data_IF_575306350736
#
_entry.id   IF_575306350736
#
_cell.length_a   1.000
_cell.length_b   1.000
_cell.length_c   1.000
_cell.angle_alpha   90.00
_cell.angle_beta   90.00
_cell.angle_gamma   90.00
#
_symmetry.space_group_name_H-M   'P 1'
#
loop_
_entity.id
_entity.type
_entity.pdbx_description
1 polymer ?
#
# COMPACT_ATOMS: atom_id res chain seq x y z
N UNK A 1 -2.62 -4.87 -19.60
CA UNK A 1 -2.26 -5.46 -21.35
C UNK A 1 -0.54 -4.66 -21.95
N UNK A 2 -0.80 -3.01 -21.72
CA UNK A 2 -0.09 -2.15 -22.51
C UNK A 2 1.48 -2.39 -22.26
N UNK A 3 1.75 -2.63 -21.06
CA UNK A 3 3.16 -2.79 -20.46
C UNK A 3 3.50 -4.24 -20.50
N UNK A 4 3.04 -5.48 -20.60
CA UNK A 4 3.54 -7.07 -20.71
C UNK A 4 3.21 -7.39 -21.53
N UNK A 5 1.77 -6.83 -22.29
CA UNK A 5 1.23 -7.74 -23.12
C UNK A 5 0.26 -9.04 -22.32
N UNK A 6 0.11 -8.59 -21.32
CA UNK A 6 -0.37 -9.76 -20.58
C UNK A 6 -1.96 -9.14 -20.21
N UNK A 7 -3.09 -10.23 -20.45
CA UNK A 7 -4.50 -10.02 -20.56
C UNK A 7 -4.45 -10.09 -18.97
N UNK A 8 -5.40 -9.32 -18.70
CA UNK A 8 -6.40 -8.88 -17.03
C UNK A 8 -7.07 -9.76 -17.17
N UNK A 9 -7.76 -11.01 -16.80
CA UNK A 9 -8.95 -11.95 -16.57
C UNK A 9 -9.73 -11.40 -15.13
N UNK A 10 -10.71 -11.03 -15.37
CA UNK A 10 -11.45 -10.25 -13.73
C UNK A 10 -12.32 -11.31 -13.30
N UNK A 11 -12.16 -12.71 -13.74
CA UNK A 11 -12.97 -13.70 -13.65
C UNK A 11 -12.00 -14.54 -12.83
N UNK A 12 -10.68 -14.23 -12.97
CA UNK A 12 -9.62 -15.19 -12.78
C UNK A 12 -8.53 -14.55 -11.85
N UNK A 13 -8.82 -13.69 -10.78
CA UNK A 13 -7.88 -12.26 -10.33
C UNK A 13 -6.32 -13.09 -9.52
N UNK A 14 -6.84 -14.49 -9.10
CA UNK A 14 -5.32 -15.25 -8.32
C UNK A 14 -4.24 -15.73 -10.00
N UNK A 15 -4.76 -16.12 -10.68
CA UNK A 15 -4.06 -16.11 -11.63
C UNK A 15 -3.80 -14.97 -12.56
N UNK A 16 -4.22 -13.90 -12.84
CA UNK A 16 -3.98 -12.42 -13.13
C UNK A 16 -2.67 -12.38 -12.23
N UNK A 17 -2.87 -12.23 -10.96
CA UNK A 17 -1.69 -11.68 -10.15
C UNK A 17 -0.70 -12.71 -10.20
N UNK A 18 -0.68 -14.05 -10.32
CA UNK A 18 0.47 -15.01 -10.36
C UNK A 18 1.46 -14.20 -11.40
N UNK A 19 0.88 -13.80 -12.53
CA UNK A 19 2.21 -13.70 -13.53
C UNK A 19 2.78 -12.35 -13.36
N UNK A 20 2.57 -11.56 -11.92
CA UNK A 20 3.12 -10.05 -11.54
C UNK A 20 4.53 -10.51 -10.69
N UNK A 21 4.46 -11.82 -10.13
CA UNK A 21 5.83 -11.96 -8.89
C UNK A 21 5.54 -11.28 -7.70
N UNK A 22 6.84 -10.34 -7.52
CA UNK A 22 6.24 -10.04 -6.24
C UNK A 22 5.66 -9.14 -5.93
N UNK A 23 5.24 -8.50 -7.29
CA UNK A 23 4.40 -7.23 -7.16
C UNK A 23 2.90 -8.10 -6.77
N UNK A 24 2.60 -9.09 -7.09
CA UNK A 24 1.37 -9.81 -6.67
C UNK A 24 1.16 -9.54 -5.35
N UNK A 25 1.79 -9.51 -4.48
CA UNK A 25 1.37 -8.90 -2.87
C UNK A 25 1.16 -7.43 -2.78
N UNK A 26 1.57 -6.46 -3.55
CA UNK A 26 1.32 -5.12 -3.28
C UNK A 26 0.21 -5.00 -4.11
N UNK A 27 0.01 -5.37 -5.60
CA UNK A 27 -1.80 -5.85 -6.16
C UNK A 27 -2.62 -6.15 -5.10
N UNK A 28 -2.07 -7.88 -5.17
CA UNK A 28 -3.24 -8.48 -3.75
C UNK A 28 -3.95 -7.57 -3.04
N UNK A 29 -3.07 -6.68 -1.92
CA UNK A 29 -3.62 -6.29 -0.95
C UNK A 29 -4.68 -4.95 -1.25
N UNK A 30 -4.78 -4.29 -2.48
CA UNK A 30 -5.52 -3.19 -3.36
C UNK A 30 -6.28 -3.65 -4.08
N UNK A 31 -6.86 -4.58 -3.94
CA UNK A 31 -8.19 -5.15 -5.15
C UNK A 31 -9.16 -5.35 -4.01
N UNK A 32 -8.95 -5.22 -2.21
CA UNK A 32 -10.00 -5.48 -1.98
C UNK A 32 -9.90 -5.10 -0.71
N UNK A 33 -10.98 -4.68 0.45
CA UNK A 33 -10.80 -4.29 2.07
C UNK A 33 -10.24 -5.69 2.40
N UNK A 34 -9.29 -4.86 3.70
CA UNK A 34 -8.61 -5.80 4.81
C UNK A 34 -8.58 -5.62 6.16
N UNK A 35 -8.39 -6.73 6.76
CA UNK A 35 -8.91 -6.67 8.24
C UNK A 35 -8.05 -7.90 8.88
N UNK A 36 -7.04 -7.18 9.95
CA UNK A 36 -5.83 -7.81 10.06
C UNK A 36 -5.95 -8.15 11.83
N UNK A 37 -6.22 -8.87 12.77
CA UNK A 37 -5.64 -9.15 13.89
C UNK A 37 -4.61 -8.20 14.25
N UNK A 38 -3.92 -7.66 15.01
CA UNK A 38 -2.66 -7.13 15.24
C UNK A 38 -2.53 -7.31 16.71
N UNK A 39 -3.09 -7.33 17.38
CA UNK A 39 -3.00 -7.47 19.08
C UNK A 39 -4.18 -7.76 19.90
N UNK A 40 -3.64 -8.97 20.64
CA UNK A 40 -5.05 -9.29 21.37
C UNK A 40 -4.27 -9.45 23.25
N UNK A 41 -6.09 -8.92 23.81
CA UNK A 41 -5.37 -9.38 25.26
C UNK A 41 -6.42 -9.69 26.14
N UNK A 42 -6.28 -10.46 27.36
CA UNK A 42 -7.41 -10.89 27.44
C UNK A 42 -6.53 -11.52 29.15
N UNK A 43 -6.99 -11.39 30.08
CA UNK A 43 -6.74 -11.96 31.47
C UNK A 43 -5.34 -11.62 31.91
N UNK A 44 -4.84 -11.58 33.31
CA UNK A 44 -3.88 -11.54 34.06
C UNK A 44 -3.09 -12.65 34.93
N UNK A 45 -3.97 -13.63 35.30
CA UNK A 45 -3.73 -14.46 36.00
C UNK A 45 -4.47 -15.79 35.83
N UNK A 46 -3.28 -17.21 35.78
CA UNK A 46 -3.78 -18.65 35.03
C UNK A 46 -4.82 -18.95 35.97
N UNK A 47 -5.56 -18.71 36.83
CA UNK A 47 -6.50 -19.42 37.64
C UNK A 47 -7.90 -18.32 38.16
N UNK A 48 -7.70 -17.16 36.91
CA UNK A 48 -9.20 -16.04 36.70
C UNK A 48 -9.73 -16.00 35.62
N UNK A 49 -10.95 -16.58 35.82
CA UNK A 49 -11.58 -16.50 33.65
C UNK A 49 -11.80 -14.76 34.02
N UNK A 50 -11.63 -14.44 32.75
CA UNK A 50 -11.12 -12.93 32.63
C UNK A 50 -12.96 -12.50 32.10
N UNK A 51 -12.94 -11.18 32.35
CA UNK A 51 -14.07 -10.56 32.71
C UNK A 51 -14.24 -9.60 31.12
N UNK A 52 -12.95 -9.37 30.60
CA UNK A 52 -13.23 -8.46 29.30
C UNK A 52 -11.86 -9.08 28.50
N UNK A 53 -12.20 -9.09 27.07
CA UNK A 53 -11.15 -8.87 25.88
C UNK A 53 -11.07 -8.29 25.44
N UNK A 54 -9.78 -7.66 24.33
CA UNK A 54 -9.56 -6.39 23.52
C UNK A 54 -8.81 -7.46 22.48
N UNK A 55 -9.50 -6.29 20.99
CA UNK A 55 -8.34 -7.02 20.14
C UNK A 55 -8.15 -5.70 19.47
N UNK A 56 -6.96 -5.09 18.63
CA UNK A 56 -6.86 -4.73 17.93
C UNK A 56 -6.80 -5.08 16.17
N UNK A 57 -7.59 -4.33 15.61
CA UNK A 57 -7.58 -4.40 14.64
C UNK A 57 -7.17 -3.55 13.13
N UNK A 58 -6.13 -4.13 12.20
CA UNK A 58 -5.41 -3.10 11.17
C UNK A 58 -6.85 -3.53 10.13
N UNK A 59 -7.22 -2.24 10.07
CA UNK A 59 -8.47 -2.33 8.33
C UNK A 59 -7.41 -1.50 7.70
N UNK A 60 -7.84 -1.44 6.46
CA UNK A 60 -7.42 -1.20 5.14
C UNK A 60 -8.85 -0.97 4.10
N UNK A 61 -9.05 0.08 4.18
CA UNK A 61 -10.76 0.17 2.83
C UNK A 61 -10.33 0.82 1.45
N UNK A 62 -11.23 0.12 0.69
CA UNK A 62 -10.42 1.14 -0.92
C UNK A 62 -11.33 2.48 -0.87
N UNK A 63 -11.03 3.32 -1.52
CA UNK A 63 -11.22 4.87 -1.71
C UNK A 63 -13.50 4.18 -1.98
N UNK A 64 -14.16 5.01 -1.17
CA UNK A 64 -15.58 5.00 -1.16
C UNK A 64 -16.07 3.42 -0.62
N UNK A 65 -15.49 2.66 -0.31
CA UNK A 65 -15.67 1.62 0.41
C UNK A 65 -15.64 1.72 2.14
N UNK A 66 -15.34 2.27 2.56
CA UNK A 66 -15.77 2.99 4.08
C UNK A 66 -16.73 2.12 4.67
N UNK A 67 -17.90 2.43 4.27
CA UNK A 67 -19.39 2.24 4.85
C UNK A 67 -19.55 0.36 4.38
N UNK A 68 -18.95 0.28 3.58
CA UNK A 68 -19.20 -1.23 3.32
C UNK A 68 -18.34 -2.19 4.32
N UNK A 69 -17.00 -1.70 4.40
CA UNK A 69 -16.34 -2.69 5.28
C UNK A 69 -16.32 -2.37 6.53
N UNK A 70 -16.87 -1.17 7.15
CA UNK A 70 -17.98 -1.19 8.77
C UNK A 70 -18.66 -2.42 8.85
N UNK A 71 -19.67 -2.15 7.52
CA UNK A 71 -20.71 -2.98 7.52
C UNK A 71 -20.33 -4.72 7.97
N UNK A 72 -19.45 -5.10 7.31
CA UNK A 72 -18.77 -6.22 6.93
C UNK A 72 -18.24 -6.37 8.24
N UNK A 73 -17.79 -5.38 8.86
CA UNK A 73 -17.15 -5.64 10.45
C UNK A 73 -17.78 -5.92 11.25
N UNK A 74 -19.16 -5.01 11.16
CA UNK A 74 -20.62 -5.26 12.13
C UNK A 74 -20.81 -6.58 11.79
N UNK A 75 -21.30 -7.37 11.05
CA UNK A 75 -21.88 -8.71 10.64
C UNK A 75 -21.09 -9.39 11.37
N UNK A 76 -19.72 -8.87 11.10
CA UNK A 76 -19.11 -10.36 12.43
C UNK A 76 -19.30 -10.28 14.02
N UNK A 77 -19.39 -9.33 13.89
CA UNK A 77 -19.64 -8.86 15.69
C UNK A 77 -20.66 -9.19 16.15
N UNK A 78 -19.93 -10.28 17.67
CA UNK A 78 -21.23 -11.09 18.43
C UNK A 78 -21.65 -10.37 19.20
N UNK A 79 -22.68 -11.08 19.92
CA UNK A 79 -22.90 -10.14 21.06
C UNK A 79 -22.35 -9.53 22.45
N UNK A 80 -22.26 -8.40 22.74
CA UNK A 80 -21.93 -8.07 23.63
C UNK A 80 -20.54 -7.71 22.76
N UNK A 81 -19.94 -7.49 21.79
CA UNK A 81 -18.99 -6.76 21.26
C UNK A 81 -18.92 -5.58 20.98
N UNK A 82 -18.08 -4.40 20.98
CA UNK A 82 -17.97 -3.13 20.29
C UNK A 82 -16.90 -2.81 19.88
N UNK A 83 -17.27 -2.40 18.75
CA UNK A 83 -15.87 -1.71 18.39
C UNK A 83 -15.79 -0.20 18.32
N UNK A 84 -14.71 0.63 18.44
CA UNK A 84 -14.33 1.42 18.14
C UNK A 84 -12.76 1.91 17.33
N UNK A 85 -12.92 3.58 16.76
CA UNK A 85 -11.50 3.43 15.89
C UNK A 85 -10.53 4.04 17.16
N UNK A 86 -9.39 3.26 16.82
CA UNK A 86 -8.34 3.81 17.49
C UNK A 86 -7.79 4.97 16.53
N UNK A 87 -7.90 4.60 15.34
CA UNK A 87 -7.34 5.66 14.37
C UNK A 87 -8.06 5.43 13.21
N UNK A 88 -8.58 6.71 12.96
CA UNK A 88 -9.48 6.44 11.44
C UNK A 88 -8.89 7.27 10.37
N UNK A 89 -8.59 7.09 9.24
CA UNK A 89 -8.39 8.29 8.25
C UNK A 89 -8.67 7.46 6.75
N UNK A 90 -9.00 8.71 5.75
CA UNK A 90 -9.64 8.15 4.65
C UNK A 90 -8.82 7.59 3.64
N UNK A 91 -8.90 6.28 2.74
CA UNK A 91 -8.90 5.84 1.73
C UNK A 91 -8.59 7.40 0.63
N UNK A 92 -7.13 7.06 -0.15
CA UNK A 92 -7.09 8.14 -1.44
C UNK A 92 -7.12 7.13 -2.60
N UNK A 93 -7.10 7.96 -3.58
CA UNK A 93 -7.06 7.79 -5.01
C UNK A 93 -7.12 9.27 -5.66
N UNK A 94 -6.05 9.15 -6.90
CA UNK A 94 -5.89 10.05 -8.01
C UNK A 94 -5.91 9.46 -9.22
N UNK A 95 -6.14 10.37 -10.14
CA UNK A 95 -6.03 10.28 -11.46
C UNK A 95 -4.10 10.07 -11.35
N UNK A 96 -3.69 9.49 -13.00
CA UNK A 96 -1.89 9.28 -13.53
C UNK A 96 -1.59 10.11 -14.67
N UNK A 97 -1.85 11.59 -14.46
CA UNK A 97 -1.76 12.22 -15.85
C UNK A 97 -1.26 13.64 -15.05
N UNK A 98 -1.02 14.47 -16.47
CA UNK A 98 -0.42 15.74 -16.09
C UNK A 98 1.12 16.07 -16.02
N UNK A 99 1.62 17.03 -15.81
CA UNK A 99 2.97 17.35 -16.30
C UNK A 99 3.88 17.09 -15.21
N UNK A 100 3.26 16.68 -13.51
CA UNK A 100 3.90 15.98 -12.51
C UNK A 100 4.24 14.28 -12.57
N UNK A 101 3.41 14.07 -13.64
CA UNK A 101 3.83 12.36 -13.64
C UNK A 101 4.57 12.61 -14.81
N UNK A 102 4.29 13.17 -15.55
CA UNK A 102 5.17 13.66 -16.94
C UNK A 102 6.57 13.47 -16.44
N UNK A 103 7.32 14.98 -15.39
CA UNK A 103 8.36 15.01 -15.06
C UNK A 103 8.70 13.26 -14.28
N UNK A 104 8.15 13.08 -13.43
CA UNK A 104 8.46 11.73 -13.05
C UNK A 104 9.20 10.53 -13.71
N UNK A 105 8.07 10.35 -15.03
CA UNK A 105 8.66 9.12 -15.61
C UNK A 105 9.79 9.64 -16.53
N UNK A 106 10.01 10.96 -17.35
CA UNK A 106 11.21 11.86 -17.37
C UNK A 106 12.63 11.08 -16.74
N UNK A 107 12.41 11.60 -15.47
CA UNK A 107 13.55 11.45 -14.36
C UNK A 107 14.25 9.98 -14.60
N UNK A 108 13.17 9.01 -14.56
CA UNK A 108 13.10 7.53 -14.72
C UNK A 108 13.78 7.10 -15.54
N UNK A 109 13.03 7.52 -16.86
CA UNK A 109 14.01 7.40 -18.51
C UNK A 109 15.33 7.92 -18.79
N UNK A 110 15.41 8.75 -17.61
CA UNK A 110 16.73 9.26 -17.86
C UNK A 110 18.12 8.63 -17.34
N UNK A 111 17.76 7.58 -16.39
CA UNK A 111 18.79 6.61 -15.69
C UNK A 111 18.64 5.43 -15.92
N UNK A 112 17.39 5.21 -16.99
CA UNK A 112 17.12 4.27 -17.45
C UNK A 112 15.85 3.70 -18.31
N UNK A 113 16.84 3.81 -19.35
CA UNK A 113 15.50 4.02 -20.56
C UNK A 113 14.54 3.43 -20.89
N UNK A 114 14.66 1.75 -20.76
CA UNK A 114 13.73 1.17 -20.41
C UNK A 114 12.68 1.36 -19.27
N UNK A 115 12.69 1.91 -18.30
CA UNK A 115 11.68 2.27 -17.06
C UNK A 115 10.44 2.93 -17.91
N UNK A 116 9.39 2.22 -17.52
CA UNK A 116 8.08 2.68 -17.17
C UNK A 116 7.57 3.23 -15.94
N UNK A 117 6.77 3.89 -15.63
CA UNK A 117 6.12 4.70 -14.84
C UNK A 117 4.29 4.65 -15.08
N UNK A 118 4.47 3.13 -13.83
CA UNK A 118 2.93 2.77 -13.83
C UNK A 118 2.05 3.48 -12.35
N UNK A 119 1.09 3.68 -12.33
CA UNK A 119 0.29 3.82 -10.79
C UNK A 119 0.09 2.50 -10.66
N UNK A 120 0.43 2.85 -9.31
CA UNK A 120 -0.37 1.81 -8.30
C UNK A 120 -0.88 2.33 -6.96
N UNK A 121 -1.43 1.34 -5.77
CA UNK A 121 -2.27 2.41 -4.44
C UNK A 121 -1.13 1.48 -3.70
N UNK A 122 -0.70 2.40 -2.72
CA UNK A 122 -0.06 1.86 -1.47
C UNK A 122 -1.25 1.53 -0.52
N UNK A 123 -0.82 0.15 -0.19
CA UNK A 123 -1.96 -0.71 1.09
C UNK A 123 -1.32 -0.26 2.55
N UNK A 124 -0.66 1.09 2.49
CA UNK A 124 -0.24 1.91 3.87
C UNK A 124 -0.77 3.21 3.92
N UNK A 125 -0.51 3.85 5.16
CA UNK A 125 -0.50 5.37 5.47
C UNK A 125 0.60 6.23 4.86
N UNK A 126 0.28 7.24 4.17
CA UNK A 126 1.40 8.35 3.88
C UNK A 126 0.83 9.84 4.00
N UNK A 127 1.82 11.04 4.41
CA UNK A 127 0.91 11.89 4.95
C UNK A 127 0.30 12.73 3.36
N UNK A 128 0.41 12.08 2.44
CA UNK A 128 -0.58 12.39 1.25
C UNK A 128 -2.07 12.40 1.55
N UNK A 129 -2.24 11.61 2.88
CA UNK A 129 -4.25 11.80 3.58
C UNK A 129 -4.33 12.99 4.01
N UNK A 130 -2.99 14.19 4.71
CA UNK A 130 -2.88 15.18 5.27
C UNK A 130 -2.96 15.98 4.29
N UNK A 131 -2.20 15.50 3.32
CA UNK A 131 -2.42 16.93 2.09
C UNK A 131 -3.05 17.13 0.91
N UNK A 132 -3.92 15.77 0.75
CA UNK A 132 -5.26 15.91 -0.04
C UNK A 132 -6.62 16.21 0.60
N UNK A 133 -6.58 17.15 2.09
CA UNK A 133 -7.19 17.79 2.82
C UNK A 133 -6.93 19.03 2.57
N UNK A 134 -6.09 19.59 2.30
CA UNK A 134 -5.03 21.03 1.64
C UNK A 134 -5.15 21.59 0.25
N UNK A 135 -6.13 20.23 -0.26
CA UNK A 135 -6.27 20.29 -2.17
C UNK A 135 -5.19 20.28 -2.67
N UNK A 136 -4.53 19.68 -2.28
CA UNK A 136 -3.05 19.01 -2.83
C UNK A 136 -3.01 17.52 -3.54
N UNK A 137 -2.99 17.49 -4.55
CA UNK A 137 -2.64 15.97 -5.41
C UNK A 137 -1.69 15.64 -5.32
N UNK A 138 -1.05 13.99 -4.32
CA UNK A 138 -0.37 13.87 -3.72
C UNK A 138 0.39 12.47 -4.66
N UNK A 139 1.90 12.28 -4.89
CA UNK A 139 2.52 10.77 -5.29
C UNK A 139 3.28 10.06 -5.07
N UNK A 140 3.30 9.02 -4.41
CA UNK A 140 4.39 8.36 -4.10
C UNK A 140 5.72 8.63 -4.38
N UNK A 141 6.72 9.25 -4.88
CA UNK A 141 7.62 9.14 -5.67
C UNK A 141 8.84 8.70 -4.82
N UNK A 142 9.54 7.49 -4.74
CA UNK A 142 10.41 6.41 -4.06
C UNK A 142 11.42 6.12 -4.94
N UNK A 143 12.02 6.54 -6.05
CA UNK A 143 12.78 5.60 -6.87
C UNK A 143 13.46 5.05 -6.34
N UNK A 144 13.56 3.57 -6.75
CA UNK A 144 14.68 2.83 -6.24
C UNK A 144 15.10 1.43 -7.14
N UNK A 145 15.96 1.50 -7.62
CA UNK A 145 16.37 0.02 -8.66
C UNK A 145 16.76 -0.90 -7.64
N UNK A 146 15.77 -1.78 -7.72
CA UNK A 146 15.72 -2.99 -7.18
C UNK A 146 16.11 -4.68 -7.37
N UNK A 147 17.22 -4.85 -7.19
CA UNK A 147 16.83 -6.70 -7.76
C UNK A 147 15.85 -7.13 -7.56
N UNK A 148 15.42 -8.23 -9.20
CA UNK A 148 13.79 -8.72 -9.36
C UNK A 148 13.78 -10.14 -8.09
N UNK A 149 14.89 -10.71 -7.67
CA UNK A 149 15.04 -11.59 -6.53
C UNK A 149 14.06 -10.81 -5.05
N UNK A 150 14.48 -9.52 -4.90
CA UNK A 150 14.11 -9.12 -3.74
C UNK A 150 12.68 -8.51 -3.03
N UNK A 151 12.29 -9.38 -2.50
CA UNK A 151 10.92 -9.33 -1.81
C UNK A 151 11.11 -7.57 -0.93
N UNK A 152 10.96 -6.99 -1.43
CA UNK A 152 11.03 -5.44 -0.96
C UNK A 152 10.34 -5.02 -0.07
N UNK A 153 9.06 -5.94 -0.39
CA UNK A 153 7.68 -5.27 0.23
C UNK A 153 7.14 -5.67 1.56
N UNK A 154 7.90 -7.15 2.19
CA UNK A 154 8.04 -7.48 3.23
C UNK A 154 9.29 -7.17 4.21
N UNK A 155 10.34 -6.26 3.48
CA UNK A 155 11.12 -5.45 4.23
C UNK A 155 10.26 -4.19 4.82
N UNK A 156 9.21 -3.36 4.47
CA UNK A 156 8.69 -2.28 5.05
C UNK A 156 8.75 -2.69 6.76
N UNK A 157 9.04 -1.65 7.60
CA UNK A 157 8.91 -2.39 9.48
C UNK A 157 9.28 -4.01 9.82
N UNK A 158 10.00 -4.69 8.56
CA UNK A 158 10.30 -5.94 8.68
C UNK A 158 12.03 -6.17 9.46
N UNK A 159 11.75 -7.28 9.93
CA UNK A 159 13.38 -7.85 10.67
C UNK A 159 14.27 -7.10 9.37
N UNK A 160 15.64 -6.43 9.46
CA UNK A 160 16.66 -6.42 8.99
C UNK A 160 16.40 -5.67 7.30
N UNK A 161 15.23 -4.63 7.63
CA UNK A 161 14.77 -3.80 6.47
C UNK A 161 16.15 -3.09 6.46
N UNK A 162 16.63 -3.38 4.54
CA UNK A 162 17.65 -2.65 3.95
C UNK A 162 17.66 -2.35 2.42
N UNK A 163 18.29 -1.72 2.02
CA UNK A 163 17.82 -1.34 0.48
C UNK A 163 19.41 -2.26 -0.32
N UNK A 164 19.50 -1.82 -1.74
CA UNK A 164 20.94 -1.95 -1.82
C UNK A 164 21.70 -0.96 -2.16
N UNK A 165 23.01 -0.24 -2.20
CA UNK A 165 23.57 0.72 -2.41
C UNK A 165 23.29 1.39 -3.48
N UNK A 166 23.56 0.27 -4.93
CA UNK A 166 23.50 0.67 -6.22
C UNK A 166 22.02 1.29 -6.38
N UNK A 167 21.09 0.84 -5.51
CA UNK A 167 19.48 0.97 -5.84
C UNK A 167 19.36 2.23 -5.32
N UNK A 168 19.82 2.37 -4.03
CA UNK A 168 20.14 4.08 -3.33
C UNK A 168 20.66 5.10 -4.09
N UNK A 169 21.32 4.90 -5.05
CA UNK A 169 22.60 5.71 -5.49
C UNK A 169 21.84 6.06 -7.16
N UNK A 170 20.89 5.07 -7.55
CA UNK A 170 19.99 5.01 -8.45
C UNK A 170 18.67 5.97 -8.26
N UNK A 171 18.48 5.75 -7.07
CA UNK A 171 17.04 6.70 -6.17
C UNK A 171 17.91 8.22 -6.10
N UNK A 172 18.98 8.12 -5.86
CA UNK A 172 19.18 9.82 -5.28
C UNK A 172 19.67 10.43 -6.97
N UNK A 173 19.91 9.70 -7.71
CA UNK A 173 20.07 10.73 -9.26
C UNK A 173 18.59 11.13 -9.95
N UNK A 174 18.41 9.72 -10.03
CA UNK A 174 16.10 10.37 -10.31
C UNK A 174 15.97 11.29 -9.32
N UNK A 175 15.83 11.28 -8.18
CA UNK A 175 15.10 12.24 -7.40
C UNK A 175 16.04 13.53 -8.10
N UNK A 176 17.26 13.74 -7.71
CA UNK A 176 17.97 15.17 -7.93
C UNK A 176 17.29 15.87 -9.31
N UNK A 177 17.66 15.14 -10.22
CA UNK A 177 17.22 15.42 -11.63
C UNK A 177 15.56 15.91 -11.71
N UNK A 178 14.70 15.14 -10.95
CA UNK A 178 13.26 15.20 -10.55
C UNK A 178 13.30 16.42 -10.14
N UNK A 179 14.07 16.76 -9.28
CA UNK A 179 14.08 18.15 -8.58
C UNK A 179 14.43 19.49 -9.42
N UNK A 180 15.45 19.02 -10.00
CA UNK A 180 15.66 20.26 -10.88
C UNK A 180 15.36 20.63 -11.98
N UNK A 181 14.33 20.04 -12.65
CA UNK A 181 13.88 19.76 -13.87
C UNK A 181 11.84 20.26 -13.59
N UNK A 182 11.82 19.72 -12.21
CA UNK A 182 10.19 19.66 -11.75
C UNK A 182 9.79 21.51 -11.94
#
# INVERSE_FOLDING_TARGET
EEAFGIAFDPDDIEGSLAVLGNLAIIVGAILRNTANPTMLDAGYKANVIPSSATAVVDGRFLPGQEEEFERQVDALLGPGVEREWLVRDQALETSFDGPLVEQMAAALRAEDPGARAIPYMLSGGTDGKSFERLGMRCFGFAPLKLPPELDFAALFHGIDERVPLEGLRFGARVLDRFLRHS
#
